data_IF_224378693421
#
_entry.id   IF_224378693421
#
_cell.length_a   1.000
_cell.length_b   1.000
_cell.length_c   1.000
_cell.angle_alpha   90.00
_cell.angle_beta   90.00
_cell.angle_gamma   90.00
#
_symmetry.space_group_name_H-M   'P 1'
#
loop_
_entity.id
_entity.type
_entity.pdbx_description
1 polymer ?
#
# COMPACT_ATOMS: atom_id res chain seq x y z
N UNK A 1 15.88 -5.77 12.69
CA UNK A 1 16.18 -4.51 12.21
C UNK A 1 14.35 -3.99 11.40
N UNK A 2 14.31 -3.31 12.15
CA UNK A 2 12.83 -2.15 11.87
C UNK A 2 12.73 -1.74 10.32
N UNK A 3 12.55 -2.41 9.21
CA UNK A 3 13.00 -2.02 7.62
C UNK A 3 11.45 -0.85 7.37
N UNK A 4 12.33 0.33 7.20
CA UNK A 4 11.49 1.78 7.34
C UNK A 4 11.37 1.33 6.21
N UNK A 5 10.32 1.51 5.06
CA UNK A 5 9.72 1.76 4.29
C UNK A 5 9.52 3.02 3.46
N UNK A 6 10.29 3.52 2.24
CA UNK A 6 10.02 4.70 1.93
C UNK A 6 8.88 4.88 0.96
N UNK A 7 8.72 6.26 0.13
CA UNK A 7 7.74 6.72 -0.55
C UNK A 7 7.79 5.65 -2.33
N UNK A 8 9.18 5.47 -2.66
CA UNK A 8 9.91 5.16 -3.55
C UNK A 8 9.78 3.87 -3.78
N UNK A 9 9.82 2.77 -2.78
CA UNK A 9 9.36 1.77 -2.18
C UNK A 9 7.93 1.61 -2.51
N UNK A 10 7.58 2.16 -2.39
CA UNK A 10 5.16 2.14 -2.28
C UNK A 10 5.26 2.30 -3.88
N UNK A 11 5.68 3.33 -4.37
CA UNK A 11 6.20 3.33 -5.98
C UNK A 11 6.32 2.34 -6.64
N UNK A 12 7.34 1.57 -6.37
CA UNK A 12 7.78 0.15 -7.18
C UNK A 12 6.84 -1.21 -6.56
N UNK A 13 6.73 -1.22 -5.47
CA UNK A 13 5.34 -1.84 -5.03
C UNK A 13 4.50 -2.18 -6.33
N UNK A 14 3.81 -0.57 -6.10
CA UNK A 14 2.72 -0.49 -7.16
C UNK A 14 2.95 -0.75 -8.42
N UNK A 15 3.81 -0.37 -9.06
CA UNK A 15 4.94 -0.76 -10.25
C UNK A 15 4.66 -2.44 -10.62
N UNK A 16 5.57 -2.84 -8.97
CA UNK A 16 5.73 -4.51 -9.49
C UNK A 16 4.35 -4.98 -9.80
N UNK A 17 3.03 -4.44 -8.70
CA UNK A 17 1.86 -5.31 -8.71
C UNK A 17 1.18 -4.98 -10.12
N UNK A 18 1.61 -3.89 -10.29
CA UNK A 18 0.60 -3.52 -11.81
C UNK A 18 1.19 -4.71 -13.45
N UNK A 19 2.29 -4.76 -13.46
CA UNK A 19 3.19 -6.15 -13.96
C UNK A 19 2.30 -7.37 -13.72
N UNK A 20 2.29 -7.54 -12.38
CA UNK A 20 1.15 -9.10 -11.90
C UNK A 20 0.00 -9.43 -12.37
N UNK A 21 -0.86 -8.04 -11.98
CA UNK A 21 -1.99 -8.22 -12.73
C UNK A 21 -2.32 -7.81 -13.78
N UNK A 22 -1.90 -7.43 -14.85
CA UNK A 22 -1.88 -6.58 -15.82
C UNK A 22 -2.20 -5.10 -16.42
N UNK A 23 -2.48 -4.48 -15.17
CA UNK A 23 -3.74 -3.02 -15.37
C UNK A 23 -2.70 -2.68 -14.41
N UNK A 24 -2.57 -1.17 -14.45
CA UNK A 24 -2.35 0.01 -13.03
C UNK A 24 -3.09 -0.26 -12.30
N UNK A 25 -3.08 0.28 -11.30
CA UNK A 25 -3.88 0.70 -9.85
C UNK A 25 -4.54 1.77 -10.39
N UNK A 26 -5.76 1.47 -9.65
CA UNK A 26 -7.12 2.28 -10.16
C UNK A 26 -6.83 3.73 -9.28
N UNK A 27 -6.92 4.92 -9.63
CA UNK A 27 -6.99 5.85 -8.55
C UNK A 27 -7.78 5.29 -6.98
N UNK A 28 -8.77 4.84 -7.65
CA UNK A 28 -8.94 4.52 -5.88
C UNK A 28 -7.91 3.30 -4.86
N UNK A 29 -7.47 2.12 -5.98
CA UNK A 29 -6.81 1.68 -4.96
C UNK A 29 -5.63 2.28 -4.93
N UNK A 30 -5.21 3.20 -5.44
CA UNK A 30 -3.90 4.08 -5.48
C UNK A 30 -3.95 5.24 -4.19
N UNK A 31 -5.29 5.46 -3.92
CA UNK A 31 -5.85 6.52 -3.20
C UNK A 31 -5.75 5.01 -1.87
N UNK A 32 -5.58 4.09 -1.60
CA UNK A 32 -5.97 3.52 -0.68
C UNK A 32 -4.63 2.97 0.05
N UNK A 33 -4.07 2.60 -1.12
CA UNK A 33 -2.63 2.36 -0.66
C UNK A 33 -1.79 3.98 0.09
N UNK A 34 -1.82 4.98 -0.41
CA UNK A 34 -1.71 6.51 0.47
C UNK A 34 -1.84 6.39 1.56
N UNK A 35 -3.74 6.29 1.84
CA UNK A 35 -3.92 5.95 2.68
C UNK A 35 -3.09 5.47 3.95
N UNK A 36 -3.32 4.26 3.89
CA UNK A 36 -2.66 3.10 4.51
C UNK A 36 -1.12 3.36 4.66
N UNK A 37 -0.27 3.82 3.54
CA UNK A 37 0.91 4.18 3.93
C UNK A 37 1.31 5.26 5.26
N UNK A 38 0.30 6.56 5.19
CA UNK A 38 0.20 7.56 6.19
C UNK A 38 -0.03 6.87 7.31
N UNK A 39 -0.95 5.81 7.49
CA UNK A 39 -1.26 5.94 8.78
C UNK A 39 -0.39 4.34 9.47
N UNK A 40 0.14 3.61 8.47
CA UNK A 40 0.92 2.90 9.35
C UNK A 40 2.51 3.62 10.01
N UNK A 41 2.07 3.29 10.95
CA UNK A 41 3.22 3.32 12.29
C UNK A 41 3.62 2.13 13.09
N UNK A 42 5.03 1.53 12.90
CA UNK A 42 5.99 1.89 11.97
C UNK A 42 5.39 1.52 10.77
N UNK A 43 6.33 2.09 9.44
CA UNK A 43 5.88 2.56 8.00
C UNK A 43 6.96 0.84 8.07
N UNK A 44 6.30 -0.13 8.23
CA UNK A 44 6.48 -1.59 7.49
C UNK A 44 5.45 -1.93 6.25
N UNK A 45 6.02 -2.78 5.43
CA UNK A 45 5.21 -3.50 4.55
C UNK A 45 4.04 -4.61 5.62
N UNK A 46 4.12 -5.22 6.73
CA UNK A 46 3.44 -5.62 7.11
C UNK A 46 2.15 -4.44 7.88
N UNK A 47 2.85 -3.15 8.24
CA UNK A 47 1.88 -2.57 9.35
C UNK A 47 0.77 -1.61 7.41
N UNK A 48 1.81 -1.51 6.70
CA UNK A 48 0.79 -0.76 5.43
C UNK A 48 -0.30 -1.80 5.79
N UNK A 49 0.31 -3.38 5.58
CA UNK A 49 -0.91 -4.21 4.54
C UNK A 49 -2.04 -4.44 6.34
N UNK A 50 -1.79 -4.36 6.80
CA UNK A 50 -3.27 -3.98 8.02
C UNK A 50 -3.92 -3.27 7.96
N UNK A 51 -3.55 -2.06 8.26
CA UNK A 51 -3.79 -0.94 7.32
C UNK A 51 -4.95 -0.96 5.71
N UNK A 52 -4.23 -1.55 4.93
CA UNK A 52 -5.45 -2.06 4.10
C UNK A 52 -6.32 -2.69 3.86
N UNK A 53 -6.08 -3.66 5.28
CA UNK A 53 -6.94 -4.94 5.55
C UNK A 53 -8.25 -4.47 6.47
N UNK A 54 -8.09 -3.18 7.41
CA UNK A 54 -8.74 -3.19 8.33
C UNK A 54 -9.75 -1.79 7.51
N UNK A 55 -9.18 -1.73 6.62
CA UNK A 55 -10.79 -0.51 6.04
C UNK A 55 -11.78 -1.19 5.81
N UNK A 56 -12.39 -0.92 6.36
CA UNK A 56 -13.59 -1.90 6.63
C UNK A 56 -14.71 -2.11 4.85
N UNK A 57 -14.99 -3.44 4.87
CA UNK A 57 -15.38 -3.29 3.57
C UNK A 57 -17.11 -2.93 4.37
N UNK A 58 -17.31 -1.52 3.81
CA UNK A 58 -18.52 -0.70 4.36
C UNK A 58 -19.54 -1.52 2.81
N UNK A 59 -20.53 -2.11 2.78
CA UNK A 59 -21.53 -2.72 2.31
C UNK A 59 -22.76 -1.69 2.13
#
# INVERSE_FOLDING_TARGET
MNQVVDLDDIVAIATITAGVIGRPLSPGESSRLKTAWNQATPRTLSAIADQLNETPRSG
#
